data_IF_636006751772
#
_entry.id   IF_636006751772
#
_cell.length_a   1.000
_cell.length_b   1.000
_cell.length_c   1.000
_cell.angle_alpha   90.00
_cell.angle_beta   90.00
_cell.angle_gamma   90.00
#
_symmetry.space_group_name_H-M   'P 1'
#
loop_
_entity.id
_entity.type
_entity.pdbx_description
1 polymer ?
#
# COMPACT_ATOMS: atom_id res chain seq x y z
N UNK A 1 3.52 -1.77 -26.45
CA UNK A 1 2.52 -0.83 -24.87
C UNK A 1 1.59 -0.03 -25.16
N UNK A 2 0.12 -0.53 -24.81
CA UNK A 2 -1.02 0.35 -25.00
C UNK A 2 -0.70 1.68 -24.09
N UNK A 3 -0.42 3.08 -24.85
CA UNK A 3 0.00 4.38 -24.19
C UNK A 3 -1.79 4.63 -23.44
N UNK A 4 -1.50 3.95 -22.13
CA UNK A 4 -2.38 4.45 -20.97
C UNK A 4 -2.57 5.86 -20.42
N UNK A 5 -3.26 6.55 -20.41
CA UNK A 5 -3.04 8.05 -19.81
C UNK A 5 -2.33 7.70 -18.72
N UNK A 6 -1.74 8.67 -18.06
CA UNK A 6 -0.56 8.59 -16.69
C UNK A 6 0.12 7.84 -16.59
N UNK A 7 0.18 6.65 -17.76
CA UNK A 7 1.54 5.52 -17.99
C UNK A 7 2.88 6.63 -17.54
N UNK A 8 3.69 7.09 -17.48
CA UNK A 8 4.85 7.44 -16.89
C UNK A 8 4.90 7.79 -15.50
N UNK A 9 4.00 8.22 -15.12
CA UNK A 9 3.26 8.76 -13.31
C UNK A 9 3.29 7.30 -13.09
N UNK A 10 2.83 6.45 -13.47
CA UNK A 10 2.16 4.96 -12.57
C UNK A 10 3.73 4.35 -12.83
N UNK A 11 4.40 3.73 -13.60
CA UNK A 11 5.84 3.53 -13.60
C UNK A 11 6.58 4.69 -12.42
N UNK A 12 6.44 5.96 -12.50
CA UNK A 12 7.35 6.82 -11.17
C UNK A 12 7.04 6.10 -9.91
N UNK A 13 5.89 5.90 -9.91
CA UNK A 13 5.00 5.53 -8.45
C UNK A 13 5.58 4.13 -8.38
N UNK A 14 5.76 3.19 -9.54
CA UNK A 14 6.31 2.11 -9.00
C UNK A 14 7.50 1.94 -8.77
N UNK A 15 8.19 2.47 -9.12
CA UNK A 15 9.87 2.65 -8.95
C UNK A 15 10.42 3.16 -7.74
N UNK A 16 9.34 4.39 -7.61
CA UNK A 16 9.44 5.14 -6.16
C UNK A 16 9.06 4.07 -4.94
N UNK A 17 7.85 2.85 -5.33
CA UNK A 17 7.19 2.13 -4.15
C UNK A 17 8.33 1.00 -4.00
N UNK A 18 8.93 0.36 -4.99
CA UNK A 18 9.85 -0.58 -5.02
C UNK A 18 11.28 -0.55 -4.10
N UNK A 19 11.62 0.68 -4.59
CA UNK A 19 12.64 1.33 -3.89
C UNK A 19 12.74 1.81 -2.49
N UNK A 20 11.43 2.39 -1.62
CA UNK A 20 10.80 2.78 -0.81
C UNK A 20 11.00 1.41 -0.25
N UNK A 21 10.70 0.16 -0.47
CA UNK A 21 10.05 -1.01 0.33
C UNK A 21 11.84 -1.40 0.39
N UNK A 22 12.86 -1.45 -0.31
CA UNK A 22 13.96 -1.97 -0.16
C UNK A 22 15.01 -1.03 0.84
N UNK A 23 14.68 0.19 1.00
CA UNK A 23 14.62 1.32 2.17
C UNK A 23 14.52 1.09 3.47
N UNK A 24 12.86 0.47 2.95
CA UNK A 24 12.07 0.71 4.38
C UNK A 24 13.26 -0.32 5.42
N UNK A 25 14.04 -1.43 5.40
CA UNK A 25 15.25 -2.06 6.41
C UNK A 25 15.95 -1.68 6.78
N UNK A 26 16.39 -0.59 5.80
CA UNK A 26 17.89 0.17 5.17
C UNK A 26 18.35 1.43 6.29
N UNK A 27 16.76 1.82 5.98
CA UNK A 27 16.76 3.38 6.10
C UNK A 27 15.19 3.74 6.43
N UNK A 28 14.47 3.54 7.17
CA UNK A 28 13.21 4.20 7.35
C UNK A 28 13.12 5.65 6.82
N UNK A 29 13.71 6.32 7.14
CA UNK A 29 13.80 8.20 6.86
C UNK A 29 13.47 8.11 5.43
N UNK A 30 14.70 7.72 4.81
CA UNK A 30 14.27 7.75 3.13
C UNK A 30 12.87 6.77 2.73
N UNK A 31 12.88 5.62 3.50
CA UNK A 31 11.41 5.13 2.85
C UNK A 31 10.40 5.78 3.04
N UNK A 32 10.18 6.65 4.36
CA UNK A 32 9.09 7.94 4.54
C UNK A 32 9.12 8.52 2.91
N UNK A 33 10.73 9.56 3.14
CA UNK A 33 10.81 9.90 1.90
C UNK A 33 10.01 9.95 0.69
N UNK A 34 10.47 8.53 0.13
CA UNK A 34 10.07 8.34 -1.23
C UNK A 34 8.24 8.05 -1.19
N UNK A 35 7.75 7.77 -0.02
CA UNK A 35 6.45 7.26 0.67
C UNK A 35 5.82 8.42 0.29
N UNK A 36 6.27 9.47 0.99
CA UNK A 36 5.63 11.03 0.48
C UNK A 36 5.76 11.35 -0.94
N UNK A 37 7.00 10.68 -1.92
CA UNK A 37 6.87 11.25 -3.12
C UNK A 37 5.82 10.94 -3.83
N UNK A 38 5.63 9.14 -3.53
CA UNK A 38 4.68 8.02 -3.91
C UNK A 38 2.95 8.91 -4.20
N UNK A 39 2.77 9.64 -2.70
CA UNK A 39 1.48 10.52 -2.51
C UNK A 39 1.58 11.54 -3.10
N UNK A 40 2.53 12.11 -2.82
CA UNK A 40 2.23 13.65 -3.65
C UNK A 40 2.36 13.35 -5.27
N UNK A 41 2.93 12.73 -6.33
CA UNK A 41 2.49 11.64 -7.35
C UNK A 41 0.75 11.69 -7.47
N UNK A 42 0.49 10.89 -6.76
CA UNK A 42 -0.12 10.65 -6.87
C UNK A 42 -1.80 11.41 -6.56
N UNK A 43 -1.46 12.78 -5.86
CA UNK A 43 -2.38 13.64 -5.21
C UNK A 43 -2.32 14.60 -6.59
N UNK A 44 -1.38 15.14 -7.09
CA UNK A 44 -0.91 15.76 -8.53
C UNK A 44 -1.31 15.73 -9.78
N UNK A 45 -1.18 14.18 -10.22
CA UNK A 45 -1.88 13.58 -11.13
C UNK A 45 -3.11 12.85 -10.87
N UNK A 46 -3.29 13.12 -10.02
CA UNK A 46 -4.83 12.37 -10.03
C UNK A 46 -5.34 10.72 -9.61
N UNK A 47 -4.05 9.91 -9.42
CA UNK A 47 -4.15 8.51 -9.58
C UNK A 47 -4.72 7.95 -8.98
N UNK A 48 -5.59 6.76 -9.43
CA UNK A 48 -5.81 5.94 -8.50
C UNK A 48 -4.66 4.58 -8.05
N UNK A 49 -3.85 4.79 -7.11
CA UNK A 49 -3.47 3.91 -6.51
C UNK A 49 -3.82 2.73 -6.47
N UNK A 50 -3.20 1.50 -6.41
CA UNK A 50 -3.57 0.35 -6.29
C UNK A 50 -4.10 0.47 -4.37
N UNK A 51 -4.81 -0.36 -3.91
CA UNK A 51 -5.58 -0.48 -2.78
C UNK A 51 -4.14 -1.55 -2.09
N UNK A 52 -3.69 -2.19 -2.53
CA UNK A 52 -2.10 -2.81 -1.91
C UNK A 52 -0.55 -1.88 -1.92
N UNK A 53 -0.04 -1.13 -2.51
CA UNK A 53 0.33 0.27 -2.92
C UNK A 53 -0.18 0.90 -1.49
N UNK A 54 -1.61 1.46 -1.16
CA UNK A 54 -1.58 2.04 -0.09
C UNK A 54 -2.24 1.41 1.42
N UNK A 55 -2.22 -0.02 1.47
CA UNK A 55 -2.51 -0.94 2.39
C UNK A 55 -1.13 -0.64 3.10
N UNK A 56 0.15 -0.76 2.19
CA UNK A 56 1.62 -0.73 2.75
C UNK A 56 2.16 0.57 3.30
N UNK A 57 1.57 1.77 2.16
CA UNK A 57 2.22 2.86 2.93
C UNK A 57 1.68 3.39 4.20
N UNK A 58 2.28 4.10 5.59
CA UNK A 58 1.99 4.11 6.41
C UNK A 58 1.31 5.16 6.50
N UNK A 59 0.14 5.74 7.55
CA UNK A 59 -1.24 7.15 7.20
C UNK A 59 -0.13 8.19 7.75
N UNK A 60 0.84 8.24 8.51
CA UNK A 60 1.53 9.11 9.64
C UNK A 60 3.13 9.47 9.01
N UNK A 61 3.96 8.46 9.00
CA UNK A 61 5.53 8.73 8.18
C UNK A 61 5.21 8.68 6.83
N UNK A 62 4.40 7.57 6.10
CA UNK A 62 4.40 7.49 4.58
C UNK A 62 5.75 6.45 4.15
N UNK A 63 6.23 5.50 5.40
CA UNK A 63 6.89 4.49 5.30
C UNK A 63 6.60 3.18 4.70
N UNK A 64 7.29 2.59 3.91
CA UNK A 64 6.18 1.33 3.35
C UNK A 64 6.09 0.20 4.68
N UNK A 65 5.15 -0.14 5.23
CA UNK A 65 5.22 -0.96 5.80
C UNK A 65 5.53 -2.93 5.72
N UNK A 66 6.94 -3.07 5.95
CA UNK A 66 7.34 -4.86 5.43
C UNK A 66 7.06 -4.95 6.65
N UNK A 67 6.34 -6.72 6.86
CA UNK A 67 6.34 -6.73 8.27
C UNK A 67 7.72 -7.80 8.72
N UNK A 68 7.94 -7.60 10.06
CA UNK A 68 9.16 -8.06 10.25
C UNK A 68 10.72 -6.91 10.19
N UNK A 69 10.26 -6.27 9.44
CA UNK A 69 11.31 -5.01 8.89
C UNK A 69 10.71 -4.10 10.13
N UNK A 70 10.14 -2.66 8.79
CA UNK A 70 9.45 -1.52 9.23
C UNK A 70 8.20 -1.62 9.37
N UNK A 71 7.45 -2.26 10.08
CA UNK A 71 6.00 -2.69 10.57
C UNK A 71 6.22 -4.11 11.36
N UNK A 72 5.24 -4.37 12.25
CA UNK A 72 4.80 -5.59 12.99
C UNK A 72 2.85 -6.08 12.15
N UNK A 73 3.22 -6.96 11.49
CA UNK A 73 1.67 -7.28 11.51
C UNK A 73 1.36 -8.34 12.58
N UNK A 74 -0.02 -8.15 12.90
CA UNK A 74 -0.48 -8.91 14.35
C UNK A 74 -1.88 -9.21 13.46
N UNK A 75 -2.73 -10.08 13.82
CA UNK A 75 -3.56 -11.03 13.86
C UNK A 75 -5.00 -10.16 14.68
N UNK A 76 -5.44 -9.68 14.97
CA UNK A 76 -6.68 -9.23 16.19
C UNK A 76 -7.78 -9.88 15.83
N UNK A 77 -8.56 -10.97 16.90
CA UNK A 77 -9.73 -11.31 17.04
C UNK A 77 -10.82 -10.97 18.04
N UNK A 78 -11.83 -10.00 17.47
CA UNK A 78 -12.33 -9.26 18.82
C UNK A 78 -13.96 -9.68 18.06
N UNK A 79 -14.68 -10.34 18.94
CA UNK A 79 -16.31 -10.61 19.06
C UNK A 79 -16.06 -11.45 17.77
N UNK A 80 -15.52 -12.48 17.79
CA UNK A 80 -15.62 -13.24 16.40
C UNK A 80 -15.17 -12.78 14.98
N UNK A 81 -14.67 -11.43 15.10
CA UNK A 81 -14.19 -10.53 13.50
C UNK A 81 -13.22 -10.57 13.71
N UNK A 82 -11.97 -11.49 12.65
CA UNK A 82 -10.98 -11.81 12.54
C UNK A 82 -10.57 -9.89 11.35
N UNK A 83 -9.57 -9.01 12.30
CA UNK A 83 -8.79 -8.00 11.61
C UNK A 83 -6.98 -8.02 11.61
N UNK A 84 -6.61 -8.20 10.43
CA UNK A 84 -5.36 -7.73 10.38
C UNK A 84 -4.71 -5.98 10.59
N UNK A 85 -3.92 -6.18 11.42
CA UNK A 85 -3.56 -4.50 12.40
C UNK A 85 -1.70 -5.10 12.07
N UNK A 86 -1.67 -3.72 10.84
CA UNK A 86 0.00 -2.99 11.13
C UNK A 86 -0.10 -2.07 12.17
N UNK A 87 1.37 -2.02 12.96
CA UNK A 87 1.48 -1.76 13.47
C UNK A 87 3.14 -0.67 13.12
N UNK A 88 3.61 0.73 13.11
CA UNK A 88 4.68 1.11 12.29
C UNK A 88 5.56 1.21 13.70
N UNK A 89 6.86 0.37 12.89
CA UNK A 89 8.45 0.78 13.70
C UNK A 89 8.49 1.97 14.35
N UNK A 90 8.28 2.79 13.07
CA UNK A 90 8.98 4.05 13.44
C UNK A 90 8.31 5.24 14.23
N UNK A 91 6.62 5.26 14.23
CA UNK A 91 5.91 6.04 13.84
C UNK A 91 4.53 6.00 14.94
N UNK A 92 4.53 4.53 15.09
CA UNK A 92 3.85 3.57 16.15
C UNK A 92 2.16 3.33 15.92
N UNK A 93 1.94 4.63 14.50
CA UNK A 93 0.86 4.80 13.82
C UNK A 93 -0.04 3.18 13.53
N UNK A 94 -1.35 2.93 13.58
CA UNK A 94 -1.56 1.68 13.36
C UNK A 94 -2.59 1.87 11.98
N UNK A 95 -3.03 0.75 11.33
CA UNK A 95 -3.83 0.57 10.63
C UNK A 95 -4.52 -1.10 10.48
N UNK A 96 -5.93 -0.76 11.08
CA UNK A 96 -6.60 -1.63 11.09
C UNK A 96 -7.29 -2.09 9.77
N UNK A 97 -7.27 -3.09 9.16
CA UNK A 97 -8.30 -4.04 7.86
C UNK A 97 -8.76 -5.34 8.52
N UNK A 98 -10.54 -5.01 8.59
CA UNK A 98 -11.13 -6.05 8.70
C UNK A 98 -11.01 -7.16 7.43
N UNK A 99 -10.64 -8.20 8.06
CA UNK A 99 -10.40 -9.72 7.44
C UNK A 99 -12.27 -10.82 7.24
N UNK A 100 -12.62 -9.72 6.25
CA UNK A 100 -14.37 -10.75 5.98
C UNK A 100 -13.66 -11.68 5.41
N UNK A 101 -14.89 -12.35 5.56
CA UNK A 101 -14.57 -13.75 4.66
C UNK A 101 -15.81 -13.42 3.44
N UNK A 102 -16.89 -12.31 3.45
CA UNK A 102 -17.36 -12.23 2.40
C UNK A 102 -17.09 -11.59 1.25
N UNK A 103 -17.55 -11.85 -0.09
CA UNK A 103 -16.85 -11.75 -1.03
C UNK A 103 -17.34 -10.42 -1.30
N UNK A 104 -18.10 -9.96 -0.88
CA UNK A 104 -18.98 -8.59 -1.06
C UNK A 104 -17.98 -7.16 -0.97
N UNK A 105 -17.56 -7.44 0.34
CA UNK A 105 -16.60 -6.36 0.94
C UNK A 105 -15.28 -6.18 0.26
N UNK A 106 -15.13 -6.75 -1.44
CA UNK A 106 -13.78 -6.81 -1.58
C UNK A 106 -13.36 -5.35 -2.28
N UNK A 107 -12.56 -4.75 -2.82
CA UNK A 107 -12.51 -3.41 -3.12
C UNK A 107 -12.65 -3.57 -4.24
N UNK A 108 -13.08 -2.57 -5.36
CA UNK A 108 -13.73 -2.75 -6.31
C UNK A 108 -12.43 -3.49 -7.50
N UNK A 109 -11.23 -3.02 -7.23
CA UNK A 109 -10.28 -3.38 -8.25
C UNK A 109 -9.81 -4.82 -7.94
N UNK A 110 -10.36 -5.32 -6.28
CA UNK A 110 -10.11 -6.70 -6.89
C UNK A 110 -11.11 -8.25 -7.11
N UNK A 111 -12.33 -7.47 -7.51
CA UNK A 111 -13.05 -8.09 -8.24
C UNK A 111 -12.80 -8.56 -9.40
N UNK A 112 -12.89 -10.01 -10.06
CA UNK A 112 -12.85 -10.36 -10.99
C UNK A 112 -13.60 -10.07 -12.40
N UNK A 113 -14.47 -8.44 -12.10
CA UNK A 113 -15.48 -8.37 -12.83
C UNK A 113 -14.67 -6.92 -13.40
N UNK A 114 -13.44 -6.03 -12.56
CA UNK A 114 -12.89 -5.05 -12.31
C UNK A 114 -11.31 -5.26 -13.32
N UNK A 115 -10.84 -6.80 -13.59
CA UNK A 115 -10.22 -6.74 -14.36
C UNK A 115 -9.90 -6.68 -16.03
N UNK A 116 -9.87 -5.90 -16.84
CA UNK A 116 -9.63 -5.35 -18.04
C UNK A 116 -8.63 -6.44 -18.30
N UNK A 117 -6.92 -6.71 -18.41
CA UNK A 117 -6.50 -7.91 -18.81
C UNK A 117 -5.37 -8.20 -18.06
N UNK A 118 -5.60 -9.58 -17.80
CA UNK A 118 -4.13 -9.87 -17.24
C UNK A 118 -2.93 -10.36 -17.88
N UNK A 119 -1.70 -9.38 -17.50
CA UNK A 119 -0.18 -9.45 -18.09
C UNK A 119 0.38 -10.65 -18.05
N UNK A 120 0.59 -11.87 -18.74
CA UNK A 120 0.89 -12.93 -18.66
C UNK A 120 2.45 -12.84 -19.21
#
# INVERSE_FOLDING_TARGET
MRKVHGNDSFQRVNYLYQISKYMAGKNPALSSYYGNLIINIGKKNVLKIHPDIKRQVCKKCRCILVNGVSAKMQLKTKNKRKSLQWKCNTCETSKTFPLDKNRERLVWLERAEAVVEVIA
#
